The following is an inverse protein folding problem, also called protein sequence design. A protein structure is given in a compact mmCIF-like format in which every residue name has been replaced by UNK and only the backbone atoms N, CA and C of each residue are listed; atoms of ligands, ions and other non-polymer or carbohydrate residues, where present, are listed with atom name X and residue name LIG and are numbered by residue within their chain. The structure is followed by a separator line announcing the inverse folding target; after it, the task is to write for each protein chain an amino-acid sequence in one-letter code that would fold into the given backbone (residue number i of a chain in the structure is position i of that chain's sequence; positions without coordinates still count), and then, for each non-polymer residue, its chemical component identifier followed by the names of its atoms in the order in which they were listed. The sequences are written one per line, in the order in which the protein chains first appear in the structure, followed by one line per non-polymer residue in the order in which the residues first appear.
data_IF_234473539953
#
_entry.id   IF_234473539953
#
_cell.length_a   1.000
_cell.length_b   1.000
_cell.length_c   1.000
_cell.angle_alpha   90.00
_cell.angle_beta   90.00
_cell.angle_gamma   90.00
#
_symmetry.space_group_name_H-M   'P 1'
#
loop_
_entity.id
_entity.type
_entity.pdbx_description
1 polymer ?
#
# COMPACT_ATOMS: atom_id res chain seq x y z
N UNK A 1 -39.83 42.53 -0.18
CA UNK A 1 -39.93 41.26 1.07
C UNK A 1 -40.32 40.02 0.20
N UNK A 2 -41.47 39.52 -0.50
CA UNK A 2 -41.57 38.34 -1.34
C UNK A 2 -40.32 37.69 -2.21
N UNK A 3 -39.28 38.40 -2.80
CA UNK A 3 -38.33 38.03 -3.83
C UNK A 3 -37.42 37.47 -2.90
N UNK A 4 -36.73 37.99 -1.80
CA UNK A 4 -35.85 37.76 -1.15
C UNK A 4 -36.06 36.06 -0.40
N UNK A 5 -37.20 36.16 0.15
CA UNK A 5 -37.70 34.98 0.45
C UNK A 5 -37.64 34.07 -0.09
N UNK A 6 -38.58 34.06 -1.46
CA UNK A 6 -38.32 32.58 -2.33
C UNK A 6 -36.99 32.75 -2.60
N UNK A 7 -35.92 33.36 -2.95
CA UNK A 7 -34.81 33.02 -3.02
C UNK A 7 -34.01 32.15 -1.54
N UNK A 8 -34.36 32.61 -0.79
CA UNK A 8 -33.87 31.89 0.59
C UNK A 8 -34.50 30.22 0.72
N UNK A 9 -35.59 30.29 0.33
CA UNK A 9 -36.13 29.23 -0.27
C UNK A 9 -35.70 28.17 -1.06
N UNK A 10 -35.61 28.73 -2.33
CA UNK A 10 -34.53 28.31 -3.26
C UNK A 10 -33.22 27.35 -3.05
N UNK A 11 -32.56 28.44 -2.51
CA UNK A 11 -31.05 28.02 -1.96
C UNK A 11 -30.92 26.96 -0.72
N UNK A 12 -32.49 27.03 0.25
CA UNK A 12 -32.55 25.98 1.14
C UNK A 12 -32.63 24.81 0.70
N UNK A 13 -33.36 24.39 -0.84
CA UNK A 13 -34.36 23.47 -1.38
C UNK A 13 -32.70 22.62 -2.39
N UNK A 14 -31.60 23.51 -2.64
CA UNK A 14 -30.72 23.23 -3.38
C UNK A 14 -29.61 22.30 -2.54
N UNK A 15 -29.44 23.44 -1.25
CA UNK A 15 -28.70 22.66 0.06
C UNK A 15 -29.09 21.43 0.26
N UNK A 16 -30.79 21.28 0.86
CA UNK A 16 -30.64 20.00 1.12
C UNK A 16 -30.83 19.00 0.04
N UNK A 17 -31.17 19.37 -1.35
CA UNK A 17 -30.75 18.27 -2.45
C UNK A 17 -29.38 17.82 -2.68
N UNK A 18 -28.32 19.14 -2.28
CA UNK A 18 -26.83 18.88 -2.03
C UNK A 18 -26.25 18.05 -1.34
N UNK A 19 -26.72 17.91 -0.06
CA UNK A 19 -26.60 17.10 1.16
C UNK A 19 -27.25 15.99 1.34
N UNK A 20 -28.45 15.40 0.65
CA UNK A 20 -29.26 14.40 0.90
C UNK A 20 -28.12 13.21 -0.34
N UNK A 21 -27.88 14.18 -1.60
CA UNK A 21 -27.22 13.26 -2.73
C UNK A 21 -25.78 12.60 -2.13
N UNK A 22 -24.81 13.85 -1.10
CA UNK A 22 -23.81 13.40 -1.29
C UNK A 22 -23.26 12.58 -0.06
N UNK A 23 -24.98 12.61 0.92
CA UNK A 23 -25.11 11.54 1.86
C UNK A 23 -25.22 10.00 1.22
N UNK A 24 -26.12 10.11 0.03
CA UNK A 24 -26.20 8.73 -0.21
C UNK A 24 -25.27 8.39 -1.22
N UNK A 25 -24.44 9.01 -1.57
CA UNK A 25 -22.67 8.75 -2.43
C UNK A 25 -21.70 8.24 -1.49
N UNK A 26 -21.89 9.06 -0.14
CA UNK A 26 -21.23 8.34 0.83
C UNK A 26 -21.50 6.83 1.41
N UNK A 27 -22.80 6.28 1.35
CA UNK A 27 -23.31 5.77 1.99
C UNK A 27 -23.03 4.61 0.89
N UNK A 28 -23.34 4.62 -0.03
CA UNK A 28 -22.82 3.63 -1.58
C UNK A 28 -21.53 3.38 -1.18
N UNK A 29 -20.40 4.32 -1.46
CA UNK A 29 -19.32 4.15 -1.27
C UNK A 29 -18.64 3.20 0.07
N UNK A 30 -19.21 3.36 1.21
CA UNK A 30 -18.87 2.71 2.27
C UNK A 30 -19.61 1.40 2.21
N UNK A 31 -20.25 1.33 1.66
CA UNK A 31 -21.01 0.07 1.56
C UNK A 31 -20.47 -0.65 0.55
N UNK A 32 -19.51 -0.30 -0.73
CA UNK A 32 -18.92 -0.87 -1.70
C UNK A 32 -17.61 -1.11 -0.99
N UNK A 33 -16.31 -0.45 -0.11
CA UNK A 33 -15.58 -0.27 0.49
C UNK A 33 -15.56 -1.85 1.82
N UNK A 34 -16.98 -1.54 2.44
CA UNK A 34 -17.40 -2.58 3.26
C UNK A 34 -17.10 -3.93 2.86
N UNK A 35 -18.00 -4.12 1.58
CA UNK A 35 -18.14 -5.34 0.75
C UNK A 35 -16.71 -6.16 0.31
N UNK A 36 -16.04 -5.30 -0.16
CA UNK A 36 -14.76 -5.44 -0.51
C UNK A 36 -13.85 -6.19 -0.01
N UNK A 37 -13.64 -5.75 1.56
CA UNK A 37 -12.98 -6.15 2.78
C UNK A 37 -13.87 -7.37 3.52
N UNK A 38 -15.17 -7.30 3.60
CA UNK A 38 -15.92 -8.38 4.50
C UNK A 38 -15.92 -10.17 3.94
N UNK A 39 -15.73 -10.83 4.92
CA UNK A 39 -15.82 -12.31 4.56
C UNK A 39 -14.63 -12.88 3.31
N UNK A 40 -13.59 -11.68 3.12
CA UNK A 40 -13.00 -12.25 2.10
C UNK A 40 -11.34 -12.09 2.20
N UNK A 41 -10.88 -12.68 3.70
CA UNK A 41 -10.00 -12.81 4.61
C UNK A 41 -10.25 -13.51 6.02
N UNK A 42 -8.95 -14.02 6.21
CA UNK A 42 -8.94 -14.95 7.63
C UNK A 42 -8.40 -14.38 8.47
N UNK A 43 -8.39 -14.75 9.93
CA UNK A 43 -8.06 -14.50 11.00
C UNK A 43 -7.12 -15.99 11.55
N UNK A 44 -5.65 -15.47 12.24
CA UNK A 44 -4.97 -16.56 12.69
C UNK A 44 -4.45 -15.91 13.99
N UNK A 45 -4.50 -16.63 15.25
CA UNK A 45 -3.63 -15.95 16.05
C UNK A 45 -2.02 -16.24 15.87
N UNK A 46 -1.41 -14.93 16.31
CA UNK A 46 0.39 -15.01 16.36
C UNK A 46 0.84 -14.69 17.43
N UNK A 47 2.03 -14.39 17.97
CA UNK A 47 2.35 -14.08 18.96
C UNK A 47 2.49 -12.57 19.26
N UNK A 48 2.11 -11.90 18.11
CA UNK A 48 1.72 -10.65 17.91
C UNK A 48 -0.08 -10.08 18.15
N UNK A 49 -0.85 -11.18 18.56
CA UNK A 49 -1.85 -11.01 18.55
C UNK A 49 -2.73 -11.65 16.99
N UNK A 50 -4.05 -11.20 17.08
CA UNK A 50 -4.44 -11.70 15.54
C UNK A 50 -4.05 -10.66 14.51
N UNK A 51 -3.71 -11.57 13.25
CA UNK A 51 -3.20 -11.15 12.38
C UNK A 51 -4.20 -11.51 10.66
N UNK A 52 -4.28 -10.77 10.15
CA UNK A 52 -5.41 -10.98 9.14
C UNK A 52 -4.65 -11.23 7.99
N UNK A 53 -5.35 -11.44 7.35
CA UNK A 53 -4.73 -12.46 5.63
C UNK A 53 -5.64 -12.80 5.13
N UNK A 54 -5.72 -12.85 3.26
CA UNK A 54 -6.59 -14.03 2.42
C UNK A 54 -5.29 -14.15 1.66
N UNK A 55 -5.67 -15.74 1.14
CA UNK A 55 -4.95 -16.17 -0.17
C UNK A 55 -5.70 -16.35 -1.40
N UNK A 56 -5.04 -16.18 -2.47
CA UNK A 56 -5.95 -16.44 -3.51
C UNK A 56 -4.54 -16.64 -4.71
N UNK A 57 -5.32 -18.00 -5.58
CA UNK A 57 -4.45 -18.25 -6.66
C UNK A 57 -4.20 -19.39 -6.37
N UNK A 58 -3.02 -20.51 -7.24
CA UNK A 58 -2.65 -21.33 -6.92
C UNK A 58 -1.28 -21.33 -7.53
N UNK A 59 -0.07 -22.23 -7.25
CA UNK A 59 1.56 -22.81 -7.50
C UNK A 59 2.15 -21.90 -6.56
N UNK A 60 3.84 -21.00 -7.55
CA UNK A 60 4.38 -21.16 -6.20
C UNK A 60 3.90 -19.55 -5.46
N UNK A 61 4.39 -19.47 -4.03
CA UNK A 61 3.60 -18.75 -3.31
C UNK A 61 4.49 -17.36 -3.13
N UNK A 62 3.65 -16.51 -3.00
CA UNK A 62 3.98 -14.87 -2.92
C UNK A 62 3.40 -14.64 -1.97
N UNK A 63 4.13 -13.44 -0.96
CA UNK A 63 3.52 -13.38 -0.11
C UNK A 63 3.48 -11.87 -0.49
N UNK A 64 2.57 -11.12 -0.88
CA UNK A 64 2.70 -9.56 -1.21
C UNK A 64 2.24 -8.77 0.39
N UNK A 65 3.37 -7.96 0.57
CA UNK A 65 2.43 -6.60 1.86
C UNK A 65 2.40 -5.50 1.33
N UNK A 66 1.32 -4.93 1.44
CA UNK A 66 0.97 -3.88 1.02
C UNK A 66 1.35 -3.07 1.79
N UNK A 67 1.21 -1.48 1.09
CA UNK A 67 1.51 -0.30 1.27
C UNK A 67 0.47 0.81 2.54
N UNK A 68 1.47 1.80 2.48
CA UNK A 68 0.33 2.89 3.32
C UNK A 68 -1.13 2.91 2.59
N UNK A 69 -2.30 2.80 3.62
CA UNK A 69 -3.40 2.91 3.76
C UNK A 69 -3.97 1.03 3.09
N UNK A 70 -3.54 0.42 2.62
CA UNK A 70 -3.79 -0.93 2.19
C UNK A 70 -4.15 -1.63 3.81
N UNK A 71 -4.19 -3.03 2.94
CA UNK A 71 -4.41 -4.60 4.15
C UNK A 71 -4.35 -5.38 2.72
N UNK A 72 -5.11 -6.66 3.02
CA UNK A 72 -5.09 -7.65 2.40
C UNK A 72 -5.59 -7.41 1.11
N UNK A 73 -6.48 -6.53 1.17
CA UNK A 73 -7.06 -6.21 -0.38
C UNK A 73 -6.16 -5.35 -1.65
N UNK A 74 -5.43 -5.06 -1.01
CA UNK A 74 -4.54 -4.01 -1.58
C UNK A 74 -3.42 -4.71 -2.25
N UNK A 75 -2.80 -5.94 -1.18
CA UNK A 75 -1.73 -6.96 -1.53
C UNK A 75 -2.54 -7.82 -2.64
N UNK A 76 -3.55 -7.83 -2.40
CA UNK A 76 -4.30 -8.77 -3.44
C UNK A 76 -4.67 -8.08 -5.15
N UNK A 77 -4.54 -7.27 -5.17
CA UNK A 77 -4.68 -6.26 -5.85
C UNK A 77 -3.25 -5.82 -7.01
N UNK A 78 -2.64 -5.57 -5.61
CA UNK A 78 -1.27 -5.44 -6.36
C UNK A 78 -0.23 -6.44 -6.89
N UNK A 79 -0.60 -7.94 -6.68
CA UNK A 79 -0.24 -9.12 -6.75
C UNK A 79 -1.48 -9.36 -7.70
N UNK A 80 -2.41 -9.00 -8.23
CA UNK A 80 -3.04 -9.41 -9.10
C UNK A 80 -2.34 -9.80 -10.86
N UNK A 81 -1.39 -9.53 -11.43
CA UNK A 81 -1.06 -10.24 -12.34
C UNK A 81 -0.33 -11.39 -12.23
N UNK A 82 0.14 -11.35 -11.00
CA UNK A 82 1.18 -12.48 -11.02
C UNK A 82 0.38 -13.82 -10.50
N UNK A 83 -0.82 -13.80 -9.80
CA UNK A 83 -2.18 -14.61 -10.06
C UNK A 83 -2.70 -15.11 -10.83
N UNK A 84 -2.82 -14.33 -11.87
CA UNK A 84 -3.09 -14.59 -13.22
C UNK A 84 -2.08 -15.52 -14.13
N UNK A 85 -0.90 -15.34 -13.48
CA UNK A 85 0.12 -16.13 -13.94
C UNK A 85 0.73 -17.32 -13.07
N UNK A 86 0.13 -17.51 -12.68
CA UNK A 86 -0.28 -18.89 -11.76
C UNK A 86 0.77 -19.10 -10.35
N UNK A 87 0.64 -17.98 -9.40
CA UNK A 87 1.78 -17.89 -8.30
C UNK A 87 -0.05 -18.01 -7.03
N UNK A 88 0.40 -18.25 -6.17
CA UNK A 88 -0.26 -18.15 -5.38
C UNK A 88 0.15 -17.04 -4.29
N UNK A 89 -0.74 -16.10 -4.02
CA UNK A 89 -0.87 -14.79 -3.11
C UNK A 89 -1.18 -15.01 -2.14
N UNK A 90 -0.57 -14.95 -0.93
CA UNK A 90 -0.62 -14.60 0.81
C UNK A 90 -1.00 -13.20 0.74
N UNK A 91 -1.51 -12.28 1.01
CA UNK A 91 -1.72 -11.23 1.27
C UNK A 91 -2.36 -10.60 2.72
N UNK A 92 -1.13 -10.24 4.31
CA UNK A 92 -1.00 -9.90 5.02
C UNK A 92 -1.91 -8.50 4.75
N UNK A 93 -2.85 -8.57 5.94
CA UNK A 93 -2.58 -6.64 6.82
C UNK A 93 -1.57 -6.81 7.54
N UNK A 94 -0.75 -5.66 7.51
CA UNK A 94 0.20 -5.14 8.37
C UNK A 94 -0.74 -4.82 9.53
N UNK A 95 -0.19 -5.01 10.58
CA UNK A 95 -0.36 -3.93 11.85
C UNK A 95 -1.20 -2.75 11.76
N UNK A 96 -2.18 -2.76 12.63
CA UNK A 96 -3.08 -1.66 12.59
C UNK A 96 -4.17 -1.37 11.38
N UNK A 97 -4.23 -2.27 10.48
CA UNK A 97 -4.49 -2.09 9.51
C UNK A 97 -5.91 -3.49 9.48
N UNK A 98 -7.24 -3.23 9.12
CA UNK A 98 -8.32 -3.80 8.90
C UNK A 98 -8.47 -4.36 10.35
N UNK A 99 -8.30 -6.25 10.45
CA UNK A 99 -8.58 -6.39 11.73
C UNK A 99 -7.71 -6.74 12.00
N UNK A 100 -6.08 -7.23 11.81
CA UNK A 100 -4.65 -7.26 12.49
C UNK A 100 -4.75 -6.20 13.62
N UNK A 101 -4.13 -7.16 14.47
CA UNK A 101 -3.69 -6.52 15.74
C UNK A 101 -2.91 -5.36 15.99
N UNK A 102 -2.39 -4.15 16.72
CA UNK A 102 -1.56 -3.43 16.87
C UNK A 102 -1.02 -3.17 17.93
N UNK A 103 0.31 -4.40 18.19
CA UNK A 103 0.95 -4.62 19.72
C UNK A 103 1.44 -3.10 20.23
N UNK A 104 2.43 -3.47 21.06
CA UNK A 104 3.10 -2.09 21.73
C UNK A 104 4.26 -2.23 20.91
N UNK A 105 4.88 -3.32 20.55
CA UNK A 105 5.65 -3.03 19.15
C UNK A 105 5.32 -3.59 17.95
N UNK A 106 5.22 -2.09 17.33
CA UNK A 106 4.76 -2.16 15.97
C UNK A 106 5.34 -2.29 15.10
N UNK A 107 6.79 -2.78 15.27
CA UNK A 107 7.91 -2.17 14.32
C UNK A 107 8.21 -3.30 13.34
N UNK A 108 8.56 -2.86 11.89
CA UNK A 108 8.43 -3.80 11.00
C UNK A 108 9.13 -5.26 11.31
N UNK A 109 9.89 -5.07 12.37
CA UNK A 109 10.87 -7.00 12.52
C UNK A 109 9.81 -7.19 13.37
N UNK A 110 8.86 -6.68 14.34
CA UNK A 110 8.00 -7.68 14.95
C UNK A 110 7.01 -7.93 14.36
N UNK A 111 6.85 -7.12 13.02
CA UNK A 111 5.53 -7.74 11.91
C UNK A 111 6.42 -8.97 11.27
N UNK A 112 7.70 -8.88 10.68
CA UNK A 112 7.96 -9.98 10.33
C UNK A 112 8.20 -11.26 10.71
N UNK A 113 8.28 -11.33 12.55
CA UNK A 113 7.88 -12.37 13.06
C UNK A 113 6.27 -12.90 13.11
N UNK A 114 5.65 -12.32 12.93
CA UNK A 114 3.86 -12.32 12.98
C UNK A 114 4.04 -13.16 11.27
N UNK A 115 4.58 -12.64 10.63
CA UNK A 115 4.47 -13.20 9.41
C UNK A 115 5.55 -14.75 8.91
N UNK A 116 6.15 -14.85 10.26
CA UNK A 116 6.56 -16.19 10.15
C UNK A 116 5.36 -16.96 10.78
N UNK A 117 4.86 -16.98 12.26
CA UNK A 117 3.75 -17.39 12.60
C UNK A 117 2.16 -17.95 11.53
N UNK A 118 2.47 -16.58 10.10
CA UNK A 118 1.34 -17.03 9.34
C UNK A 118 1.88 -18.14 7.88
N UNK A 119 3.07 -17.84 7.73
CA UNK A 119 3.63 -19.03 6.70
C UNK A 119 3.36 -20.42 7.78
N UNK A 120 3.74 -20.25 8.79
CA UNK A 120 3.77 -21.71 9.61
C UNK A 120 2.31 -22.16 9.66
N UNK A 121 1.08 -21.13 9.94
CA UNK A 121 0.03 -21.72 9.91
C UNK A 121 -0.75 -22.08 8.53
N UNK A 122 0.05 -21.73 7.44
CA UNK A 122 -0.67 -22.01 6.51
C UNK A 122 0.28 -23.36 5.75
N UNK A 123 1.41 -24.29 6.62
CA UNK A 123 2.43 -25.03 5.73
C UNK A 123 3.07 -24.68 4.80
N UNK A 124 3.57 -23.54 4.90
CA UNK A 124 4.52 -23.14 4.14
C UNK A 124 5.65 -23.17 4.33
N UNK A 125 6.58 -23.52 3.94
CA UNK A 125 7.89 -23.19 4.64
C UNK A 125 8.95 -22.06 3.85
N UNK A 126 8.60 -21.98 2.57
CA UNK A 126 9.28 -20.81 1.97
C UNK A 126 8.59 -19.77 1.19
N UNK A 127 8.28 -19.04 1.10
CA UNK A 127 7.66 -18.17 0.13
C UNK A 127 8.64 -16.85 -0.36
N UNK A 128 8.44 -16.53 -2.23
CA UNK A 128 8.90 -15.13 -2.39
C UNK A 128 8.00 -14.25 -1.43
N UNK A 129 8.92 -12.80 -1.27
CA UNK A 129 8.12 -11.94 -0.16
C UNK A 129 8.44 -10.53 -1.18
N UNK A 130 7.20 -9.88 -1.29
CA UNK A 130 7.19 -8.57 -2.49
C UNK A 130 6.52 -7.70 -1.24
N UNK A 131 7.31 -6.39 -0.75
CA UNK A 131 6.67 -5.20 -0.65
C UNK A 131 6.52 -4.16 -1.33
N UNK A 132 5.38 -3.65 -1.34
CA UNK A 132 5.24 -1.89 -2.09
C UNK A 132 5.37 -1.15 -1.28
N UNK A 133 5.64 0.00 -1.34
CA UNK A 133 6.09 1.16 -0.48
C UNK A 133 6.47 1.41 0.92
N UNK A 134 5.48 1.51 1.85
CA UNK A 134 5.98 1.24 3.36
C UNK A 134 5.94 -0.42 3.89
N UNK A 135 5.32 -1.52 2.85
CA UNK A 135 5.79 -2.27 3.28
C UNK A 135 6.65 -3.41 2.74
N UNK A 136 7.89 -2.25 2.39
CA UNK A 136 9.11 -2.96 1.66
C UNK A 136 9.92 -2.75 2.55
N UNK A 137 9.39 -2.02 3.97
CA UNK A 137 10.30 -2.09 5.34
C UNK A 137 9.83 -3.41 6.09
N UNK A 138 8.99 -3.94 5.58
CA UNK A 138 8.64 -5.15 6.28
C UNK A 138 9.34 -6.50 5.55
N UNK A 139 8.99 -6.17 4.35
CA UNK A 139 9.62 -7.36 3.71
C UNK A 139 11.39 -7.41 3.53
N UNK A 140 12.25 -6.53 4.39
CA UNK A 140 13.54 -6.26 4.30
C UNK A 140 14.01 -6.99 5.49
N UNK A 141 12.92 -6.63 6.45
CA UNK A 141 13.40 -7.48 7.92
C UNK A 141 12.56 -8.36 7.83
N UNK A 142 12.46 -9.49 6.75
CA UNK A 142 11.49 -10.35 7.35
C UNK A 142 13.07 -11.19 6.40
N UNK A 143 13.42 -11.03 5.34
CA UNK A 143 14.35 -11.10 4.28
C UNK A 143 15.67 -11.34 5.35
N UNK A 144 15.91 -10.36 6.41
CA UNK A 144 16.99 -10.12 6.85
C UNK A 144 17.32 -11.06 8.20
N UNK A 145 15.85 -11.28 8.90
CA UNK A 145 15.78 -12.44 9.82
C UNK A 145 15.74 -13.60 9.85
N UNK A 146 14.50 -13.84 8.11
CA UNK A 146 14.22 -15.63 8.04
C UNK A 146 15.04 -15.55 6.56
N UNK A 147 15.73 -15.46 6.44
CA UNK A 147 16.35 -15.81 5.00
C UNK A 147 16.08 -17.13 4.23
N UNK A 148 16.34 -18.20 5.66
CA UNK A 148 15.45 -19.47 4.86
C UNK A 148 14.13 -19.27 4.59
N UNK A 149 13.36 -18.69 4.98
CA UNK A 149 12.07 -19.12 5.00
C UNK A 149 11.67 -17.77 3.51
N UNK A 150 12.54 -16.99 3.18
CA UNK A 150 12.89 -16.16 2.17
C UNK A 150 13.17 -17.07 0.62
N UNK A 151 12.91 -17.14 -0.54
CA UNK A 151 13.23 -17.59 -1.50
C UNK A 151 13.94 -16.39 -2.39
N UNK A 152 12.94 -15.07 -2.84
CA UNK A 152 13.67 -13.79 -3.20
C UNK A 152 12.59 -12.81 -2.61
N UNK A 153 13.21 -11.74 -2.87
CA UNK A 153 13.06 -10.29 -1.88
C UNK A 153 12.16 -9.84 -3.11
N UNK A 154 11.29 -8.96 -3.03
CA UNK A 154 11.07 -8.14 -4.36
C UNK A 154 10.91 -6.43 -3.43
N UNK A 155 11.36 -4.97 -3.87
CA UNK A 155 11.02 -4.06 -3.14
C UNK A 155 10.49 -3.11 -4.32
N UNK A 156 9.05 -2.91 -3.93
CA UNK A 156 8.49 -2.12 -5.27
C UNK A 156 8.16 -0.74 -4.49
N UNK A 157 8.65 0.33 -5.27
CA UNK A 157 8.40 1.43 -5.03
C UNK A 157 9.24 2.13 -3.53
N UNK A 158 10.15 1.41 -3.11
CA UNK A 158 10.40 1.05 -1.73
C UNK A 158 10.45 2.17 -0.94
N UNK A 159 9.44 2.76 0.49
CA UNK A 159 10.11 3.11 1.71
C UNK A 159 11.24 2.43 2.08
N UNK A 160 12.31 3.10 2.76
CA UNK A 160 13.50 2.30 3.45
C UNK A 160 14.18 2.93 4.29
N UNK A 161 14.53 2.65 5.50
CA UNK A 161 15.57 3.63 6.87
C UNK A 161 16.59 3.50 6.13
N UNK A 162 16.96 4.50 5.60
CA UNK A 162 18.56 4.95 5.41
C UNK A 162 19.71 6.33 5.94
N UNK A 163 20.45 5.90 6.12
CA UNK A 163 20.67 6.87 6.90
C UNK A 163 20.65 8.10 6.29
N UNK A 164 20.90 9.45 6.55
CA UNK A 164 20.83 10.46 6.14
C UNK A 164 20.07 10.87 5.21
N UNK A 165 18.56 10.70 5.65
CA UNK A 165 17.35 11.07 5.46
C UNK A 165 16.84 11.80 6.21
N UNK A 166 16.38 12.96 6.08
CA UNK A 166 15.60 13.81 6.66
C UNK A 166 14.41 12.93 7.00
N UNK A 167 13.91 13.01 8.46
CA UNK A 167 12.19 12.47 8.97
C UNK A 167 11.26 13.96 7.95
N UNK A 168 10.12 12.97 6.87
CA UNK A 168 9.55 13.65 6.99
C UNK A 168 8.16 14.41 7.80
N UNK A 169 8.57 15.34 8.13
CA UNK A 169 8.00 16.86 9.17
C UNK A 169 6.87 17.42 8.35
N UNK A 170 5.66 16.85 9.24
CA UNK A 170 4.65 18.35 9.22
C UNK A 170 4.59 19.14 10.26
N UNK A 171 4.47 20.40 9.60
CA UNK A 171 4.30 21.33 10.71
C UNK A 171 2.87 21.37 11.39
N UNK A 172 2.82 21.66 12.36
CA UNK A 172 1.40 22.02 13.04
C UNK A 172 -0.38 22.17 12.67
N UNK A 173 -0.02 22.77 12.04
CA UNK A 173 -1.32 22.80 10.77
C UNK A 173 -1.70 22.04 10.02
N UNK A 174 -0.71 21.31 8.99
CA UNK A 174 -0.51 20.11 8.27
C UNK A 174 -1.13 19.14 9.25
N UNK A 175 -0.40 18.66 10.31
CA UNK A 175 -0.81 17.34 11.12
C UNK A 175 -1.74 17.43 11.48
N UNK A 176 -2.50 19.04 12.27
CA UNK A 176 -4.37 19.13 12.51
C UNK A 176 -5.01 18.12 11.28
N UNK A 177 -4.63 18.61 10.18
CA UNK A 177 -5.47 18.53 9.23
C UNK A 177 -5.76 17.05 8.55
N UNK A 178 -4.34 16.69 8.46
CA UNK A 178 -4.31 14.78 8.36
C UNK A 178 -4.58 14.32 9.65
N UNK A 179 -4.39 14.90 10.87
CA UNK A 179 -4.76 13.36 11.82
C UNK A 179 -6.76 13.79 11.55
N UNK A 180 -7.39 15.03 11.17
CA UNK A 180 -8.67 14.95 11.10
C UNK A 180 -9.39 14.06 9.90
N UNK A 181 -8.39 13.97 9.14
CA UNK A 181 -9.33 13.39 7.72
C UNK A 181 -9.18 12.05 7.83
N UNK A 182 -7.78 11.94 8.59
CA UNK A 182 -7.34 9.89 8.72
C UNK A 182 -8.40 9.47 9.87
N UNK A 183 -9.15 10.44 10.57
CA UNK A 183 -9.74 9.90 11.94
C UNK A 183 -11.40 9.67 11.41
N UNK A 184 -11.46 10.41 10.10
CA UNK A 184 -13.09 10.13 9.81
C UNK A 184 -13.21 10.06 7.82
N UNK A 185 -14.06 9.02 8.13
CA UNK A 185 -14.38 8.09 7.10
C UNK A 185 -14.93 9.32 6.34
N UNK A 186 -15.91 10.18 6.72
CA UNK A 186 -16.93 10.80 5.98
C UNK A 186 -16.07 12.33 5.44
N UNK A 187 -14.94 12.83 6.50
CA UNK A 187 -13.87 13.62 6.18
C UNK A 187 -12.97 12.84 5.12
N UNK A 188 -12.55 12.19 5.20
CA UNK A 188 -11.63 11.01 4.45
C UNK A 188 -12.90 11.29 2.91
N UNK A 189 -13.85 10.24 2.63
CA UNK A 189 -14.22 10.52 1.22
C UNK A 189 -14.81 11.64 1.03
N UNK A 190 -15.10 12.74 1.61
CA UNK A 190 -14.63 14.00 1.08
C UNK A 190 -13.94 14.69 0.76
N UNK A 191 -12.51 14.76 1.44
CA UNK A 191 -11.59 14.97 0.59
C UNK A 191 -10.99 14.56 -0.76
N UNK A 192 -11.20 13.14 -0.69
CA UNK A 192 -10.81 11.88 -1.69
C UNK A 192 -11.82 11.90 -2.93
N UNK A 193 -13.13 12.63 -2.39
CA UNK A 193 -14.11 12.49 -4.16
C UNK A 193 -13.81 14.20 -4.57
N UNK A 194 -13.86 15.44 -3.69
CA UNK A 194 -13.51 16.83 -4.02
C UNK A 194 -12.11 16.86 -4.03
N UNK A 195 -11.58 16.52 -3.93
CA UNK A 195 -9.62 16.84 -4.11
C UNK A 195 -9.10 15.54 -4.32
N UNK A 196 -9.60 14.89 -5.93
CA UNK A 196 -9.09 13.71 -6.06
C UNK A 196 -7.60 13.95 -6.51
N UNK A 197 -7.29 15.03 -7.24
CA UNK A 197 -5.99 15.48 -7.61
C UNK A 197 -5.11 15.58 -6.72
N UNK A 198 -5.06 16.45 -5.19
CA UNK A 198 -4.48 16.34 -4.51
C UNK A 198 -4.07 15.27 -3.65
N UNK A 199 -4.95 14.16 -3.20
CA UNK A 199 -4.72 12.84 -2.97
C UNK A 199 -3.83 12.27 -4.08
N UNK A 200 -4.16 12.13 -5.05
CA UNK A 200 -3.22 11.33 -6.08
C UNK A 200 -1.44 11.87 -5.91
N UNK A 201 -1.28 13.62 -5.66
CA UNK A 201 -0.10 14.00 -5.47
C UNK A 201 0.60 13.54 -4.11
N UNK A 202 -0.54 13.68 -3.27
CA UNK A 202 0.09 13.46 -1.67
C UNK A 202 0.23 12.40 -1.52
N UNK A 203 -0.77 11.24 -0.99
CA UNK A 203 -0.98 10.45 -0.38
C UNK A 203 -0.78 9.08 -1.40
N UNK A 204 -0.71 9.27 -3.12
CA UNK A 204 -0.65 8.13 -3.57
C UNK A 204 0.54 8.84 -4.75
N UNK A 205 1.38 10.03 -4.42
CA UNK A 205 2.49 10.46 -5.05
C UNK A 205 2.89 10.20 -6.51
N UNK A 206 1.62 10.34 -7.29
CA UNK A 206 1.11 10.23 -8.45
C UNK A 206 1.10 11.27 -9.14
N UNK A 207 1.51 12.15 -10.30
CA UNK A 207 0.83 13.31 -11.15
C UNK A 207 -0.07 12.42 -11.59
N UNK A 208 -1.63 13.21 -11.64
CA UNK A 208 -2.67 12.96 -11.65
C UNK A 208 -2.73 13.10 -13.80
N UNK A 209 -2.09 13.88 -14.32
CA UNK A 209 -1.70 14.17 -15.68
C UNK A 209 -1.27 13.01 -16.20
N UNK A 210 -0.77 11.55 -15.48
CA UNK A 210 -0.46 10.19 -16.23
C UNK A 210 -1.33 9.53 -16.34
N UNK A 211 -3.17 10.04 -15.37
CA UNK A 211 -4.14 9.45 -16.26
C UNK A 211 -4.60 9.32 -17.52
N UNK A 212 -4.70 10.63 -18.25
CA UNK A 212 -4.18 10.71 -19.54
C UNK A 212 -3.99 10.15 -20.25
N UNK A 213 -2.69 9.68 -20.17
CA UNK A 213 -1.94 9.18 -20.88
C UNK A 213 -1.95 7.11 -20.95
N UNK A 214 -2.42 6.83 -19.80
CA UNK A 214 -2.45 5.56 -19.77
C UNK A 214 -3.75 4.85 -20.44
N UNK A 215 -3.96 3.17 -20.30
CA UNK A 215 -4.88 2.34 -20.68
C UNK A 215 -6.27 2.53 -19.99
N UNK A 216 -7.86 2.49 -20.47
CA UNK A 216 -9.03 2.23 -19.52
C UNK A 216 -8.82 1.51 -18.50
N UNK A 217 -8.00 -0.01 -18.38
CA UNK A 217 -7.91 -0.55 -17.44
C UNK A 217 -6.37 -0.18 -16.43
N UNK A 218 -6.09 0.50 -16.53
CA UNK A 218 -4.87 1.33 -15.71
C UNK A 218 -5.84 2.50 -14.76
N UNK A 219 -6.26 2.91 -16.27
CA UNK A 219 -7.52 4.31 -15.29
C UNK A 219 -8.20 3.20 -14.16
N UNK A 220 -9.35 2.36 -14.72
CA UNK A 220 -9.70 1.45 -13.55
C UNK A 220 -8.65 0.75 -12.29
N UNK A 221 -7.75 0.70 -12.44
CA UNK A 221 -6.65 0.27 -11.71
C UNK A 221 -6.31 0.74 -10.11
N UNK A 222 -5.86 2.44 -11.03
CA UNK A 222 -5.92 4.15 -10.14
C UNK A 222 -7.41 3.99 -9.44
N UNK A 223 -8.36 3.81 -9.71
CA UNK A 223 -9.78 4.07 -9.21
C UNK A 223 -9.61 2.88 -7.89
N UNK A 224 -9.28 1.65 -7.97
CA UNK A 224 -9.34 0.18 -7.28
C UNK A 224 -8.37 0.93 -5.93
N UNK A 225 -7.37 1.40 -6.60
CA UNK A 225 -6.19 1.67 -5.44
C UNK A 225 -6.49 2.38 -4.68
N UNK A 226 -7.16 4.21 -5.12
CA UNK A 226 -7.91 4.92 -4.60
C UNK A 226 -9.22 4.64 -4.14
N UNK A 227 -10.15 3.73 -4.41
CA UNK A 227 -11.35 2.99 -3.56
C UNK A 227 -10.88 2.08 -2.34
N UNK A 228 -9.69 1.42 -2.45
CA UNK A 228 -9.27 0.66 -1.02
C UNK A 228 -8.42 1.66 -0.23
N UNK A 229 -8.73 2.60 -0.35
CA UNK A 229 -8.20 3.41 1.00
C UNK A 229 -9.14 3.49 2.01
N UNK A 230 -9.99 3.31 1.49
CA UNK A 230 -11.66 3.33 2.43
C UNK A 230 -11.67 2.25 2.91
N UNK A 231 -12.60 1.60 4.55
CA UNK A 231 -12.74 2.72 4.94
C UNK A 231 -11.29 3.14 5.69
N UNK A 232 -11.05 4.44 5.84
CA UNK A 232 -10.08 4.83 6.60
C UNK A 232 -9.97 4.34 7.89
N UNK A 233 -11.36 4.80 8.76
CA UNK A 233 -10.90 4.66 9.91
C UNK A 233 -10.45 3.00 10.32
N UNK A 234 -10.62 2.28 9.49
CA UNK A 234 -10.00 0.69 10.04
C UNK A 234 -8.47 0.61 9.67
N UNK A 235 -7.79 2.12 9.05
CA UNK A 235 -5.93 1.55 8.44
C UNK A 235 -5.55 3.25 9.35
N UNK A 236 -6.52 3.39 10.18
CA UNK A 236 -5.76 4.98 10.28
C UNK A 236 -4.15 4.41 11.71
N UNK A 237 -4.67 3.18 12.40
CA UNK A 237 -3.28 3.07 13.43
C UNK A 237 -2.20 2.75 12.53
N UNK A 238 -2.25 2.04 11.65
CA UNK A 238 -1.37 1.69 10.39
C UNK A 238 -0.37 2.35 10.04
N UNK A 239 -1.89 3.21 9.29
CA UNK A 239 -1.11 4.79 8.43
C UNK A 239 -0.44 5.35 9.23
N UNK A 240 -0.71 5.65 10.57
CA UNK A 240 0.17 6.73 11.61
C UNK A 240 1.50 5.50 12.25
N UNK A 241 1.85 4.51 12.64
CA UNK A 241 3.23 3.33 12.53
C UNK A 241 3.42 3.54 11.63
N UNK A 242 3.00 3.73 10.24
CA UNK A 242 4.23 3.86 8.99
C UNK A 242 4.77 5.20 8.63
N UNK A 243 3.98 6.18 9.07
CA UNK A 243 4.93 7.82 9.12
C UNK A 243 5.73 7.31 10.26
N UNK A 244 5.88 6.56 11.43
CA UNK A 244 6.55 6.53 12.57
C UNK A 244 8.00 6.01 11.84
N UNK A 245 7.33 4.72 11.24
CA UNK A 245 8.75 3.62 10.49
C UNK A 245 9.22 4.43 9.43
N UNK A 246 8.17 4.96 8.20
CA UNK A 246 9.07 5.82 7.71
C UNK A 246 10.06 6.54 7.51
N UNK A 247 9.49 7.51 8.54
CA UNK A 247 10.57 8.93 9.14
C UNK A 247 11.49 8.60 10.41
N UNK A 248 11.90 7.39 10.69
CA UNK A 248 12.74 7.25 11.43
C UNK A 248 13.88 6.65 10.92
N UNK A 249 14.94 7.50 11.77
CA UNK A 249 16.53 7.49 11.27
C UNK A 249 17.21 6.66 11.42
N UNK A 250 16.45 5.18 11.96
CA UNK A 250 17.37 4.27 12.67
C UNK A 250 17.55 3.23 10.81
N UNK A 251 18.75 3.14 10.53
CA UNK A 251 19.23 2.03 9.61
C UNK A 251 18.99 1.12 9.88
N UNK A 252 18.22 0.34 8.49
CA UNK A 252 18.02 -1.28 8.43
C UNK A 252 19.52 -1.83 7.83
N UNK A 253 20.27 -2.86 8.48
CA UNK A 253 21.52 -2.80 7.55
C UNK A 253 21.05 -4.14 6.49
N UNK A 254 20.74 -3.33 5.14
CA UNK A 254 20.34 -4.11 4.08
C UNK A 254 21.13 -4.38 3.67
N UNK A 255 22.90 -4.68 3.49
CA UNK A 255 24.04 -5.20 3.21
C UNK A 255 24.42 -7.12 3.75
N UNK A 256 23.43 -7.33 5.12
CA UNK A 256 22.55 -8.62 5.43
C UNK A 256 22.24 -9.24 4.46
N UNK A 257 20.85 -8.76 3.79
CA UNK A 257 20.36 -9.21 2.91
C UNK A 257 21.17 -10.43 1.94
N UNK A 258 21.02 -11.53 2.02
CA UNK A 258 21.86 -12.67 1.06
C UNK A 258 20.46 -12.92 0.05
N UNK A 259 19.60 -13.16 0.10
CA UNK A 259 18.63 -13.98 -0.34
C UNK A 259 18.69 -12.96 -1.94
N UNK A 260 18.25 -13.32 -3.10
CA UNK A 260 18.51 -12.77 -4.19
C UNK A 260 17.43 -11.57 -4.52
N UNK A 261 17.68 -10.67 -5.16
CA UNK A 261 16.88 -9.16 -4.31
C UNK A 261 16.19 -8.66 -5.96
N UNK A 262 15.15 -7.99 -6.14
CA UNK A 262 14.82 -7.35 -7.12
C UNK A 262 14.39 -5.98 -7.00
N UNK A 263 14.59 -4.92 -7.27
CA UNK A 263 13.97 -3.63 -6.45
C UNK A 263 13.27 -2.74 -8.27
N UNK A 264 12.11 -2.87 -8.03
CA UNK A 264 11.41 -1.49 -8.79
C UNK A 264 10.86 -0.40 -8.44
N UNK A 265 10.67 0.22 -9.45
CA UNK A 265 10.82 1.76 -9.09
C UNK A 265 10.16 2.55 -10.59
N UNK A 266 9.73 4.07 -10.72
CA UNK A 266 9.35 4.87 -11.23
C UNK A 266 10.26 6.09 -11.00
N UNK A 267 10.65 6.73 -12.17
CA UNK A 267 11.53 8.00 -11.86
C UNK A 267 11.00 9.51 -11.65
N UNK A 268 9.68 9.31 -11.78
CA UNK A 268 8.65 10.53 -11.34
C UNK A 268 7.54 9.95 -10.25
N UNK A 269 8.17 9.11 -9.54
CA UNK A 269 7.36 9.05 -8.28
C UNK A 269 7.66 10.54 -7.19
N UNK A 270 6.91 10.78 -6.88
CA UNK A 270 6.54 12.21 -6.02
C UNK A 270 7.31 11.94 -4.55
N UNK A 271 7.30 10.55 -4.19
CA UNK A 271 7.74 10.30 -2.98
C UNK A 271 9.33 10.36 -2.77
N UNK A 272 10.23 10.16 -4.08
CA UNK A 272 11.10 10.38 -4.65
C UNK A 272 11.85 8.66 -4.50
N UNK A 273 11.09 7.29 -4.19
CA UNK A 273 11.47 6.29 -4.21
C UNK A 273 12.29 6.03 -5.63
N UNK A 274 12.55 6.40 -6.28
CA UNK A 274 13.62 5.85 -7.38
C UNK A 274 15.10 5.89 -6.79
N UNK A 275 14.97 7.44 -6.40
CA UNK A 275 16.24 7.12 -5.51
C UNK A 275 16.57 6.92 -4.05
N UNK A 276 16.05 6.20 -3.52
CA UNK A 276 15.77 5.19 -2.71
C UNK A 276 16.27 3.95 -3.29
N UNK A 277 15.19 3.55 -4.32
CA UNK A 277 15.63 2.21 -4.85
C UNK A 277 16.73 1.85 -5.68
N UNK A 278 17.77 3.12 -5.62
CA UNK A 278 19.02 3.33 -6.33
C UNK A 278 19.96 2.93 -5.16
N UNK A 279 19.74 3.80 -3.97
CA UNK A 279 20.57 3.21 -2.85
C UNK A 279 20.52 2.29 -2.11
N UNK A 280 19.33 1.34 -2.70
CA UNK A 280 19.47 0.18 -1.87
C UNK A 280 19.50 -1.11 -2.97
N UNK A 281 19.94 -0.92 -4.36
CA UNK A 281 20.51 -2.05 -5.25
C UNK A 281 22.30 -1.23 -4.80
N UNK A 282 22.71 -0.06 -4.38
CA UNK A 282 23.72 -0.18 -4.37
C UNK A 282 24.30 -1.24 -2.73
N UNK A 283 23.56 -1.11 -1.80
CA UNK A 283 23.81 -1.65 -0.47
C UNK A 283 23.22 -3.25 -0.37
N UNK A 284 22.42 -3.83 -1.02
CA UNK A 284 21.92 -4.99 -1.09
C UNK A 284 22.77 -5.67 -2.17
N UNK A 285 23.51 -6.81 -2.21
CA UNK A 285 24.64 -7.74 -2.35
C UNK A 285 23.98 -8.22 -3.78
N UNK A 286 24.24 -7.95 -4.82
CA UNK A 286 23.82 -8.82 -6.59
C UNK A 286 22.03 -8.67 -6.24
N UNK A 287 21.81 -7.23 -5.84
CA UNK A 287 20.24 -6.80 -6.01
C UNK A 287 19.99 -5.90 -7.52
N UNK A 288 19.17 -6.65 -8.71
CA UNK A 288 18.74 -5.99 -9.09
C UNK A 288 17.59 -4.95 -9.34
N UNK A 289 18.05 -4.25 -10.09
CA UNK A 289 16.84 -2.72 -9.94
C UNK A 289 16.67 -2.25 -11.86
N UNK A 290 15.26 -2.38 -11.56
CA UNK A 290 14.65 -1.44 -12.70
C UNK A 290 13.87 -0.26 -12.33
N UNK A 291 14.05 0.76 -12.99
CA UNK A 291 13.21 2.24 -12.74
C UNK A 291 12.50 2.43 -14.28
N UNK A 292 11.71 2.65 -13.83
CA UNK A 292 10.76 3.02 -15.32
C UNK A 292 10.49 4.18 -15.32
N UNK A 293 10.65 5.08 -16.59
CA UNK A 293 10.73 6.34 -17.08
C UNK A 293 9.81 7.57 -16.42
N UNK A 294 8.56 7.21 -15.99
CA UNK A 294 7.63 7.11 -15.34
C UNK A 294 6.02 6.66 -15.06
N UNK A 295 5.00 6.95 -14.25
CA UNK A 295 4.19 5.71 -13.64
C UNK A 295 4.21 6.23 -12.30
N UNK A 296 4.53 7.21 -11.28
CA UNK A 296 4.34 7.65 -10.15
C UNK A 296 4.54 6.17 -9.58
N UNK A 297 4.01 6.62 -7.98
CA UNK A 297 4.46 5.72 -6.91
C UNK A 297 3.51 4.60 -6.87
N UNK A 298 2.06 4.35 -7.94
CA UNK A 298 1.79 3.82 -8.63
C UNK A 298 2.12 2.74 -9.75
N UNK A 299 2.75 3.37 -10.18
CA UNK A 299 3.54 2.28 -11.49
C UNK A 299 2.42 2.65 -12.46
N UNK A 300 1.95 3.67 -12.63
CA UNK A 300 0.46 3.68 -13.88
C UNK A 300 1.45 3.36 -15.03
N UNK A 301 0.92 2.85 -15.96
CA UNK A 301 0.78 1.89 -17.23
C UNK A 301 2.31 1.09 -17.34
N UNK A 302 2.51 0.53 -16.02
CA UNK A 302 3.51 -0.57 -16.03
C UNK A 302 3.00 -1.68 -14.94
N UNK A 303 1.70 -1.82 -14.93
CA UNK A 303 1.52 -2.75 -14.03
C UNK A 303 1.56 -4.10 -14.88
N UNK A 304 1.40 -4.31 -16.00
CA UNK A 304 1.97 -5.87 -16.83
C UNK A 304 3.36 -6.13 -16.37
N UNK A 305 4.21 -4.61 -16.92
CA UNK A 305 5.67 -5.23 -16.90
C UNK A 305 6.28 -5.44 -15.34
N UNK A 306 5.40 -4.90 -14.10
CA UNK A 306 6.34 -4.88 -13.21
C UNK A 306 5.64 -6.57 -12.84
N UNK A 307 4.88 -7.07 -13.13
CA UNK A 307 3.99 -8.28 -13.39
C UNK A 307 5.01 -9.37 -13.93
N UNK A 308 5.38 -8.84 -15.22
CA UNK A 308 6.52 -9.48 -15.76
C UNK A 308 7.78 -9.86 -15.29
N UNK A 309 8.15 -8.63 -15.02
CA UNK A 309 9.62 -8.77 -14.48
C UNK A 309 9.36 -9.56 -13.03
N UNK A 310 8.53 -9.37 -11.99
CA UNK A 310 8.57 -10.14 -11.00
C UNK A 310 8.54 -11.59 -10.67
N UNK A 311 8.06 -12.13 -12.06
CA UNK A 311 7.25 -13.24 -12.58
C UNK A 311 8.86 -14.05 -12.83
N UNK A 312 9.52 -13.20 -13.93
CA UNK A 312 10.82 -14.09 -14.50
C UNK A 312 11.67 -13.91 -13.31
N UNK A 313 11.87 -12.78 -12.86
CA UNK A 313 12.56 -12.42 -11.54
C UNK A 313 12.69 -14.25 -10.90
N UNK A 314 11.33 -13.84 -10.01
CA UNK A 314 11.01 -15.58 -9.37
C UNK A 314 11.36 -16.65 -9.69
N UNK A 315 10.74 -16.96 -11.45
CA UNK A 315 10.83 -17.88 -12.00
C UNK A 315 12.36 -18.33 -12.72
N UNK A 316 13.16 -17.64 -11.95
CA UNK A 316 14.79 -17.62 -12.78
C UNK A 316 14.90 -17.32 -14.40
N UNK A 317 13.58 -16.88 -15.06
CA UNK A 317 13.74 -17.36 -16.61
C UNK A 317 14.17 -15.28 -16.69
N UNK A 318 14.53 -14.77 -15.81
CA UNK A 318 14.66 -13.18 -15.95
C UNK A 318 16.36 -13.08 -16.72
N UNK A 319 16.12 -11.92 -18.05
CA UNK A 319 18.03 -11.60 -18.65
C UNK A 319 18.16 -11.63 -17.52
N UNK A 320 19.55 -11.17 -17.94
CA UNK A 320 20.53 -10.94 -17.06
C UNK A 320 20.90 -9.56 -17.73
#
# INVERSE_FOLDING_TARGET
MILRRRVLIGLGAVALTAGAYAAGTYRATMVSAKAQISGRSSLIPTRAGPLEYAVAGRGTPVMMIHGTGGGFDQGLLFANGLREAGFQIVAPSRFGYLRSAFPDDASPAHQADALVDMLDHLGLDRVAVAGGSAGALTAAEFALRYPDRCTHLVLIVPAANLTGRDPVAFTAPQRLVVDRVLESDAWFWAFATLATDVLLRTLLATDPALLAKVSPAERARATLIRAGLMPISQKTLGLRNDGVWAGSPTSTPFEGITVPTQILSCADDLFGTADTARRLARRIPGARLTVYPEGGHIWLGHDADFTRDIRDFIMGTARP
#
